data_IF_741084660278
#
_entry.id   IF_741084660278
#
_cell.length_a   1.000
_cell.length_b   1.000
_cell.length_c   1.000
_cell.angle_alpha   90.00
_cell.angle_beta   90.00
_cell.angle_gamma   90.00
#
_symmetry.space_group_name_H-M   'P 1'
#
loop_
_entity.id
_entity.type
_entity.pdbx_description
1 polymer ?
#
# COMPACT_ATOMS: atom_id res chain seq x y z
N UNK A 1 -25.63 -0.20 -0.57
CA UNK A 1 -24.95 0.84 -0.24
C UNK A 1 -23.33 1.14 -0.70
N UNK A 2 -22.90 2.19 -1.36
CA UNK A 2 -21.74 2.49 -1.84
C UNK A 2 -20.66 1.92 -1.15
N UNK A 3 -19.78 0.95 -1.48
CA UNK A 3 -18.71 0.54 -1.27
C UNK A 3 -17.69 1.00 -1.63
N UNK A 4 -17.08 2.52 -1.49
CA UNK A 4 -15.98 3.18 -1.96
C UNK A 4 -14.56 2.81 -1.13
N UNK A 5 -14.05 2.15 -1.44
CA UNK A 5 -12.53 2.33 -1.38
C UNK A 5 -11.35 2.55 -2.00
N UNK A 6 -10.28 3.66 -1.14
CA UNK A 6 -8.98 3.35 -2.14
C UNK A 6 -7.84 2.92 -1.68
N UNK A 7 -7.06 2.16 -2.60
CA UNK A 7 -6.40 1.74 -2.56
C UNK A 7 -4.63 2.21 -3.08
N UNK A 8 -3.77 2.37 -1.78
CA UNK A 8 -2.26 3.06 -2.08
C UNK A 8 -1.34 2.12 -1.96
N UNK A 9 0.07 1.82 -2.60
CA UNK A 9 0.78 0.95 -2.88
C UNK A 9 2.01 2.34 -4.05
N UNK A 10 3.24 1.59 -2.49
CA UNK A 10 4.22 2.29 -3.53
C UNK A 10 5.31 0.90 -3.52
N UNK A 11 5.84 0.87 -4.72
CA UNK A 11 6.29 -0.84 -5.19
C UNK A 11 8.27 -0.06 -4.35
N UNK A 12 8.54 -1.53 -4.25
CA UNK A 12 10.15 -1.90 -4.21
C UNK A 12 11.15 -1.13 -5.10
N UNK A 13 10.47 -0.70 -6.29
CA UNK A 13 11.15 0.08 -7.56
C UNK A 13 11.64 1.63 -6.74
N UNK A 14 10.48 2.17 -6.50
CA UNK A 14 11.16 3.57 -5.31
C UNK A 14 10.66 4.28 -6.34
N UNK A 15 9.66 4.34 -7.95
CA UNK A 15 9.77 5.02 -8.75
C UNK A 15 8.27 6.16 -8.09
N UNK A 16 7.57 5.56 -6.90
CA UNK A 16 6.50 6.65 -6.81
C UNK A 16 5.76 5.69 -6.17
N UNK A 17 4.32 6.74 -5.29
CA UNK A 17 3.08 5.77 -5.66
C UNK A 17 1.89 6.09 -6.82
N UNK A 18 1.46 4.43 -6.70
CA UNK A 18 -0.09 4.26 -7.22
C UNK A 18 -0.93 4.19 -6.53
N UNK A 19 -2.38 5.06 -6.54
CA UNK A 19 -3.54 4.98 -5.97
C UNK A 19 -5.02 4.58 -7.03
N UNK A 20 -5.42 3.30 -6.10
CA UNK A 20 -6.64 3.67 -6.99
C UNK A 20 -8.23 3.59 -6.66
N UNK A 21 -8.58 4.65 -7.07
CA UNK A 21 -10.32 4.36 -6.39
C UNK A 21 -11.23 3.26 -7.21
N UNK A 22 -11.78 2.25 -6.17
CA UNK A 22 -12.44 1.24 -6.55
C UNK A 22 -14.11 1.26 -5.65
N UNK A 23 -14.99 0.97 -6.47
CA UNK A 23 -16.29 0.42 -6.00
C UNK A 23 -16.88 -1.13 -6.29
N UNK A 24 -17.31 -1.60 -4.93
CA UNK A 24 -17.04 -2.54 -4.50
C UNK A 24 -18.53 -3.38 -4.36
N UNK A 25 -19.50 -2.31 -4.77
CA UNK A 25 -20.74 -2.29 -4.61
C UNK A 25 -21.98 -3.68 -5.78
N UNK A 26 -21.12 -3.84 -7.20
CA UNK A 26 -21.93 -4.57 -7.83
C UNK A 26 -20.53 -5.84 -7.60
N UNK A 27 -21.49 -7.12 -8.41
CA UNK A 27 -20.85 -8.27 -7.98
C UNK A 27 -19.12 -8.45 -8.52
N UNK A 28 -18.82 -7.79 -9.26
CA UNK A 28 -17.33 -7.22 -9.75
C UNK A 28 -16.96 -5.91 -8.95
N UNK A 29 -15.81 -5.90 -8.84
CA UNK A 29 -15.25 -4.71 -8.66
C UNK A 29 -14.50 -3.80 -10.22
N UNK A 30 -14.88 -2.54 -9.62
CA UNK A 30 -14.83 -1.78 -11.03
C UNK A 30 -13.43 -0.43 -10.21
N UNK A 31 -12.91 0.16 -11.51
CA UNK A 31 -11.49 0.60 -10.83
C UNK A 31 -12.79 2.29 -11.43
N UNK A 32 -12.47 3.17 -10.74
CA UNK A 32 -13.35 4.10 -11.26
C UNK A 32 -12.52 5.54 -11.49
N UNK A 33 -11.31 5.23 -10.89
CA UNK A 33 -10.28 6.60 -11.10
C UNK A 33 -8.76 5.72 -10.22
N UNK A 34 -7.98 5.86 -11.58
CA UNK A 34 -6.40 5.45 -11.04
C UNK A 34 -5.63 6.72 -10.79
N UNK A 35 -4.62 7.30 -10.08
CA UNK A 35 -3.45 8.75 -10.33
C UNK A 35 -2.54 7.77 -9.69
N UNK A 36 -1.20 8.11 -10.20
CA UNK A 36 0.22 8.03 -9.68
C UNK A 36 0.58 9.51 -9.43
N UNK A 37 1.57 9.19 -8.68
CA UNK A 37 2.71 10.22 -8.92
C UNK A 37 4.03 9.83 -7.82
N UNK A 38 4.95 10.50 -8.86
CA UNK A 38 6.61 10.25 -8.34
C UNK A 38 6.89 10.68 -6.88
N UNK A 39 8.15 9.80 -6.49
CA UNK A 39 8.24 10.88 -5.11
C UNK A 39 9.19 11.50 -5.67
N UNK A 40 9.66 12.80 -4.47
CA UNK A 40 10.52 13.72 -4.72
C UNK A 40 11.53 13.27 -4.15
N UNK A 41 12.62 13.58 -4.74
CA UNK A 41 13.96 12.76 -5.18
C UNK A 41 14.63 12.77 -3.95
N UNK A 42 14.38 13.58 -2.99
CA UNK A 42 15.60 13.75 -1.45
C UNK A 42 14.30 12.74 -0.39
N UNK A 43 13.32 12.21 -1.06
CA UNK A 43 11.93 11.24 -0.35
C UNK A 43 12.10 9.56 -0.90
N UNK A 44 12.53 9.86 -1.81
CA UNK A 44 13.01 8.11 -2.75
C UNK A 44 14.64 8.08 -2.47
N UNK A 45 15.45 9.08 -2.04
CA UNK A 45 17.01 9.14 -1.99
C UNK A 45 16.75 8.32 -0.32
N UNK A 46 15.60 9.12 0.32
CA UNK A 46 16.05 8.22 1.92
C UNK A 46 15.37 7.04 2.12
N UNK A 47 14.31 6.35 1.17
CA UNK A 47 13.95 5.64 1.04
C UNK A 47 15.00 4.49 0.63
N UNK A 48 15.70 4.76 -0.67
CA UNK A 48 16.82 3.82 -0.66
C UNK A 48 17.78 3.59 0.12
N UNK A 49 18.22 5.10 0.80
CA UNK A 49 18.97 4.86 2.47
C UNK A 49 18.95 3.73 3.33
N UNK A 50 17.66 3.98 3.26
CA UNK A 50 16.37 3.16 4.52
C UNK A 50 16.92 1.56 4.40
N UNK A 51 17.21 1.54 2.56
CA UNK A 51 17.16 -0.42 2.92
C UNK A 51 18.45 -0.78 3.02
N UNK A 52 19.43 -0.47 3.68
CA UNK A 52 20.74 -0.58 4.16
C UNK A 52 21.12 0.20 5.83
N UNK A 53 21.49 -0.95 6.73
CA UNK A 53 21.57 -0.20 8.18
C UNK A 53 22.77 1.16 8.13
N UNK A 54 21.96 2.15 9.09
CA UNK A 54 22.91 3.53 8.79
C UNK A 54 22.63 4.22 10.15
N UNK A 55 23.54 5.08 10.63
CA UNK A 55 22.91 6.00 11.01
C UNK A 55 21.31 6.44 11.04
N UNK A 56 21.04 6.84 12.78
CA UNK A 56 19.60 7.69 13.02
C UNK A 56 18.59 7.09 12.13
N UNK A 57 18.53 5.07 12.20
CA UNK A 57 16.85 5.19 11.10
C UNK A 57 15.99 5.23 11.59
N UNK A 58 15.59 5.36 12.97
CA UNK A 58 14.40 5.56 13.44
C UNK A 58 13.87 6.76 13.36
N UNK A 59 14.76 8.05 13.32
CA UNK A 59 14.57 9.59 13.36
C UNK A 59 13.69 9.69 11.73
N UNK A 60 15.07 9.19 10.64
CA UNK A 60 15.32 9.21 9.41
C UNK A 60 13.60 8.60 8.57
N UNK A 61 13.73 7.28 9.14
CA UNK A 61 12.29 6.35 8.91
C UNK A 61 11.17 7.16 9.53
N UNK A 62 11.03 7.71 10.65
CA UNK A 62 9.38 8.69 11.09
C UNK A 62 9.29 9.87 9.83
N UNK A 63 10.76 10.74 10.01
CA UNK A 63 10.45 11.46 8.38
C UNK A 63 9.97 11.10 7.23
N UNK A 64 10.55 9.79 6.66
CA UNK A 64 10.20 9.63 5.21
C UNK A 64 8.89 8.92 5.58
N UNK A 65 7.94 8.52 6.54
CA UNK A 65 6.81 7.95 6.90
C UNK A 65 5.92 9.18 6.43
N UNK A 66 6.18 10.07 7.30
CA UNK A 66 5.68 11.76 7.13
C UNK A 66 5.42 11.66 5.55
N UNK A 67 6.56 11.72 5.30
CA UNK A 67 6.62 12.16 3.72
C UNK A 67 6.02 11.51 3.12
N UNK A 68 5.74 10.44 2.61
CA UNK A 68 4.94 9.26 2.79
C UNK A 68 3.70 9.47 2.54
N UNK A 69 3.07 9.93 3.66
CA UNK A 69 1.39 10.19 3.99
C UNK A 69 0.98 11.18 3.24
N UNK A 70 2.12 12.34 3.26
CA UNK A 70 1.84 13.46 2.25
C UNK A 70 1.57 13.61 0.81
N UNK A 71 2.48 12.60 0.27
CA UNK A 71 2.51 11.88 -0.98
C UNK A 71 1.23 10.89 -1.19
N UNK A 72 0.92 10.28 -0.33
CA UNK A 72 -0.70 9.74 -0.38
C UNK A 72 -1.17 10.44 -0.59
N UNK A 73 -1.71 11.23 0.42
CA UNK A 73 -2.91 12.64 0.62
C UNK A 73 -3.04 13.45 -0.47
N UNK A 74 -1.91 13.81 -1.39
CA UNK A 74 -2.05 14.31 -2.35
C UNK A 74 -2.49 13.56 -3.56
N UNK A 75 -2.16 11.99 -3.74
CA UNK A 75 -2.73 11.19 -4.00
C UNK A 75 -4.55 10.85 -4.56
N UNK A 76 -5.11 10.78 -2.76
CA UNK A 76 -6.11 10.60 -2.68
C UNK A 76 -6.98 11.76 -2.80
N UNK A 77 -6.10 13.21 -2.56
CA UNK A 77 -7.27 14.49 -2.90
C UNK A 77 -6.79 14.48 -4.94
N UNK A 78 -6.33 13.78 -5.46
CA UNK A 78 -6.51 14.01 -7.09
C UNK A 78 -7.69 12.90 -7.43
N UNK A 79 -7.65 11.75 -6.55
CA UNK A 79 -8.74 10.64 -7.62
C UNK A 79 -9.90 11.15 -6.70
N UNK A 80 -10.21 12.11 -5.16
CA UNK A 80 -10.77 12.34 -5.16
C UNK A 80 -11.61 13.47 -6.16
N UNK A 81 -10.85 14.56 -6.53
CA UNK A 81 -11.54 15.55 -7.61
C UNK A 81 -11.75 15.07 -8.94
N UNK A 82 -11.10 13.68 -9.60
CA UNK A 82 -11.21 13.47 -10.44
C UNK A 82 -12.33 13.24 -10.55
N UNK A 83 -13.06 12.07 -9.81
CA UNK A 83 -14.24 11.59 -9.62
C UNK A 83 -15.62 12.41 -8.76
N UNK A 84 -15.16 13.62 -8.46
CA UNK A 84 -16.12 14.84 -7.40
C UNK A 84 -16.91 14.13 -6.50
N UNK A 85 -16.13 12.84 -5.95
CA UNK A 85 -16.69 12.24 -5.00
C UNK A 85 -16.52 13.18 -3.87
N UNK A 86 -17.21 13.37 -2.26
CA UNK A 86 -16.49 13.71 -1.30
C UNK A 86 -15.71 12.88 -0.84
N UNK A 87 -14.58 13.34 0.10
CA UNK A 87 -14.19 12.13 1.44
C UNK A 87 -15.21 11.23 2.27
N UNK A 88 -16.27 11.65 2.90
CA UNK A 88 -17.20 11.13 3.21
C UNK A 88 -17.89 9.73 2.25
N UNK A 89 -17.44 9.97 1.03
CA UNK A 89 -18.33 8.50 0.18
C UNK A 89 -17.48 7.53 0.43
N UNK A 90 -15.92 7.64 0.58
CA UNK A 90 -15.22 6.35 0.58
C UNK A 90 -15.20 5.87 2.32
N UNK A 91 -15.47 4.87 2.26
CA UNK A 91 -15.51 4.01 3.46
C UNK A 91 -14.15 3.62 3.99
N UNK A 92 -12.91 3.18 3.43
CA UNK A 92 -11.64 3.51 3.93
C UNK A 92 -10.71 3.50 2.79
N UNK A 93 -9.29 3.91 3.13
CA UNK A 93 -8.12 3.82 2.37
C UNK A 93 -7.45 2.70 2.84
N UNK A 94 -7.19 1.43 1.91
CA UNK A 94 -6.37 0.69 2.16
C UNK A 94 -4.56 1.25 1.88
N UNK A 95 -3.68 1.42 2.59
CA UNK A 95 -2.03 2.17 2.74
C UNK A 95 -1.20 0.86 3.09
N UNK A 96 -0.81 0.56 1.72
CA UNK A 96 0.62 -0.44 2.17
C UNK A 96 1.28 -0.17 2.47
N UNK A 97 1.97 1.20 2.63
CA UNK A 97 3.31 1.88 2.67
C UNK A 97 4.30 1.92 1.82
N UNK A 98 5.97 1.81 2.58
CA UNK A 98 6.94 1.79 1.84
C UNK A 98 7.27 0.58 2.53
N UNK A 99 8.09 -0.20 1.74
CA UNK A 99 8.98 -1.66 2.28
C UNK A 99 10.39 -1.05 2.23
N UNK A 100 10.71 -1.20 3.54
CA UNK A 100 12.45 -1.24 4.20
C UNK A 100 13.30 -2.26 4.28
N UNK A 101 12.35 -2.93 4.88
CA UNK A 101 12.58 -4.24 5.87
C UNK A 101 11.86 -5.26 5.87
N UNK A 102 12.30 -6.77 5.18
CA UNK A 102 11.35 -7.80 4.82
C UNK A 102 11.65 -9.10 4.87
N UNK A 103 11.99 -9.43 6.74
CA UNK A 103 12.93 -10.80 7.33
C UNK A 103 12.47 -11.44 7.77
N UNK A 104 10.94 -12.15 7.14
CA UNK A 104 10.20 -13.07 7.75
C UNK A 104 10.77 -14.15 7.98
N UNK A 105 10.59 -15.11 9.08
CA UNK A 105 11.24 -16.28 9.24
C UNK A 105 12.40 -16.84 9.50
N UNK A 106 13.64 -15.24 9.77
CA UNK A 106 15.21 -15.31 9.57
C UNK A 106 15.59 -15.63 11.14
N UNK A 107 15.07 -14.93 11.88
CA UNK A 107 15.34 -14.76 13.40
C UNK A 107 14.44 -15.84 14.69
N UNK A 108 14.91 -17.13 14.63
CA UNK A 108 13.88 -18.09 15.59
C UNK A 108 12.46 -17.32 15.83
N UNK A 109 11.86 -17.15 14.79
CA UNK A 109 10.78 -16.74 15.67
C UNK A 109 10.26 -15.25 15.50
N UNK A 110 11.30 -14.80 15.39
CA UNK A 110 11.30 -13.06 15.80
C UNK A 110 11.41 -12.38 14.37
N UNK A 111 11.04 -12.94 13.42
CA UNK A 111 11.20 -12.54 11.55
C UNK A 111 10.07 -11.21 12.08
N UNK A 112 10.48 -10.39 10.78
CA UNK A 112 9.51 -9.24 10.81
C UNK A 112 9.48 -8.50 9.26
N UNK A 113 8.50 -7.73 9.47
CA UNK A 113 8.44 -6.49 7.59
C UNK A 113 8.39 -5.59 8.51
N UNK A 114 8.72 -4.53 7.47
CA UNK A 114 8.66 -2.81 7.98
C UNK A 114 8.12 -2.12 6.60
N UNK A 115 7.01 -2.04 6.76
CA UNK A 115 6.41 -0.66 5.90
C UNK A 115 6.15 0.50 6.71
N UNK A 116 7.18 1.44 5.78
CA UNK A 116 7.37 2.88 6.70
C UNK A 116 5.99 3.52 6.16
N UNK A 117 5.15 4.08 7.05
CA UNK A 117 3.72 4.83 6.70
C UNK A 117 3.38 5.80 8.02
N UNK A 118 2.33 6.51 7.89
CA UNK A 118 1.97 7.11 8.81
C UNK A 118 0.48 7.26 8.72
N UNK A 119 -0.25 6.06 9.43
CA UNK A 119 -1.62 6.53 8.46
C UNK A 119 -2.49 7.14 9.53
N UNK A 120 -1.81 7.73 11.04
CA UNK A 120 -2.89 8.43 11.28
C UNK A 120 -2.90 9.71 10.91
N UNK A 121 -1.84 10.28 10.09
CA UNK A 121 -1.74 11.24 9.52
C UNK A 121 -2.01 10.96 8.13
N UNK A 122 -2.23 10.41 7.51
CA UNK A 122 -2.98 9.96 6.56
C UNK A 122 -4.60 9.91 6.83
N UNK A 123 -4.79 9.95 7.62
CA UNK A 123 -6.19 9.97 7.87
C UNK A 123 -6.71 11.43 7.90
N UNK A 124 -5.99 12.04 9.00
CA UNK A 124 -6.17 13.54 9.42
C UNK A 124 -5.77 14.26 7.77
N UNK A 125 -5.00 13.94 6.72
CA UNK A 125 -5.11 14.50 5.90
C UNK A 125 -6.08 14.28 5.05
N UNK A 126 -6.61 13.22 5.02
CA UNK A 126 -7.71 12.72 4.04
C UNK A 126 -9.25 12.74 4.37
N UNK A 127 -9.65 13.04 5.78
CA UNK A 127 -10.36 12.40 6.42
C UNK A 127 -11.47 11.15 5.96
N UNK A 128 -10.72 9.81 6.23
CA UNK A 128 -11.42 9.26 5.57
C UNK A 128 -10.44 8.03 6.67
N UNK A 129 -11.35 6.79 6.91
CA UNK A 129 -10.89 5.81 8.09
C UNK A 129 -9.35 4.81 7.13
N UNK A 130 -8.02 4.82 7.67
CA UNK A 130 -7.07 4.23 7.15
C UNK A 130 -6.36 2.56 7.55
N UNK A 131 -6.53 2.24 6.63
CA UNK A 131 -6.47 0.40 7.10
C UNK A 131 -5.11 0.25 6.64
N UNK A 132 -3.93 -0.03 7.51
CA UNK A 132 -2.66 -0.28 6.99
C UNK A 132 -1.54 -1.56 7.61
N UNK A 133 -0.62 -1.80 7.55
CA UNK A 133 -0.21 -2.65 7.99
C UNK A 133 -0.41 -4.27 7.92
N UNK A 134 -0.68 -4.85 6.81
CA UNK A 134 -1.39 -6.02 6.40
C UNK A 134 -0.30 -7.03 5.91
N UNK A 135 0.72 -6.49 6.31
CA UNK A 135 2.07 -7.92 5.77
C UNK A 135 2.04 -8.38 7.46
N UNK A 136 2.53 -7.68 8.64
CA UNK A 136 2.56 -7.72 9.72
C UNK A 136 1.75 -9.00 10.51
N UNK A 137 0.58 -8.32 10.16
CA UNK A 137 -0.62 -10.17 10.79
C UNK A 137 -0.53 -11.37 9.67
N UNK A 138 0.06 -11.31 9.16
CA UNK A 138 0.49 -12.95 8.51
C UNK A 138 1.91 -13.07 9.22
N UNK A 139 2.79 -12.19 9.16
CA UNK A 139 4.38 -12.75 9.70
C UNK A 139 3.78 -12.85 10.98
N UNK A 140 2.83 -12.49 11.84
CA UNK A 140 2.66 -13.19 13.47
C UNK A 140 1.34 -14.03 12.95
N UNK A 141 0.99 -14.40 12.56
CA UNK A 141 0.22 -15.75 11.69
C UNK A 141 1.22 -16.60 11.51
N UNK A 142 2.06 -16.88 11.74
CA UNK A 142 3.50 -17.73 10.72
C UNK A 142 3.91 -17.62 9.38
N UNK A 143 3.02 -16.55 8.79
CA UNK A 143 3.16 -16.63 7.51
C UNK A 143 4.56 -15.61 6.81
N UNK A 144 4.52 -15.40 5.68
CA UNK A 144 5.67 -14.85 4.75
C UNK A 144 5.14 -13.38 5.21
N UNK A 145 4.36 -12.98 5.06
CA UNK A 145 3.98 -11.33 4.65
C UNK A 145 3.75 -10.81 3.22
N UNK A 146 4.40 -12.11 2.33
CA UNK A 146 3.96 -12.02 0.79
C UNK A 146 3.99 -13.26 -0.12
N UNK A 147 3.62 -13.34 -1.08
CA UNK A 147 2.69 -12.31 -1.70
C UNK A 147 0.98 -12.41 -1.16
N UNK A 148 0.27 -11.17 -1.00
CA UNK A 148 -1.19 -11.13 -0.37
C UNK A 148 -1.95 -11.16 -1.16
N UNK A 149 -1.75 -10.92 -2.28
CA UNK A 149 -2.39 -10.86 -3.45
C UNK A 149 -3.11 -12.11 -3.70
N UNK A 150 -2.71 -13.20 -3.68
CA UNK A 150 -3.45 -14.79 -4.70
C UNK A 150 -4.64 -15.23 -4.14
N UNK A 151 -5.33 -14.54 -3.04
CA UNK A 151 -6.69 -14.16 -2.45
C UNK A 151 -7.63 -13.41 -3.48
N UNK A 152 -6.88 -12.48 -3.62
CA UNK A 152 -7.72 -11.59 -4.80
C UNK A 152 -7.95 -12.22 -5.83
N UNK A 153 -6.43 -12.71 -6.39
CA UNK A 153 -7.00 -13.31 -7.75
C UNK A 153 -7.71 -14.51 -7.96
N UNK A 154 -7.82 -15.33 -6.89
CA UNK A 154 -8.68 -16.00 -6.94
C UNK A 154 -10.02 -15.65 -7.15
N UNK A 155 -10.15 -14.58 -6.68
CA UNK A 155 -11.57 -13.83 -6.38
C UNK A 155 -11.77 -13.44 -7.38
N UNK A 156 -11.08 -13.05 -8.21
CA UNK A 156 -11.62 -11.78 -9.17
C UNK A 156 -11.01 -12.75 -10.81
N UNK A 157 -10.23 -12.88 -10.69
CA UNK A 157 -9.84 -13.86 -12.11
C UNK A 157 -9.82 -15.70 -11.99
N UNK A 158 -10.32 -16.04 -11.38
CA UNK A 158 -10.80 -17.57 -11.02
C UNK A 158 -12.30 -17.96 -10.43
N UNK A 159 -13.46 -17.27 -11.04
CA UNK A 159 -14.64 -17.50 -10.28
C UNK A 159 -15.31 -19.21 -10.96
N UNK A 160 -14.76 -19.60 -11.76
CA UNK A 160 -15.77 -20.76 -12.39
C UNK A 160 -14.27 -21.91 -12.18
N UNK A 161 -13.22 -21.78 -11.49
CA UNK A 161 -12.84 -22.79 -11.20
C UNK A 161 -11.15 -23.49 -12.32
N UNK A 162 -10.72 -22.51 -12.99
CA UNK A 162 -10.23 -22.40 -14.52
C UNK A 162 -8.66 -22.29 -13.71
N UNK A 163 -7.73 -23.24 -14.59
CA UNK A 163 -6.28 -23.39 -14.13
C UNK A 163 -5.78 -21.57 -14.74
N UNK A 164 -5.87 -21.37 -14.13
CA UNK A 164 -5.12 -19.57 -14.36
C UNK A 164 -3.82 -19.42 -13.66
N UNK A 165 -2.61 -18.89 -13.98
CA UNK A 165 -1.60 -18.50 -13.64
C UNK A 165 -1.18 -16.98 -14.07
N UNK A 166 -1.14 -16.18 -12.59
CA UNK A 166 -1.09 -14.89 -12.86
C UNK A 166 0.31 -14.28 -12.29
N UNK A 167 1.20 -14.00 -13.16
CA UNK A 167 2.42 -13.26 -12.73
C UNK A 167 2.41 -12.02 -12.71
N UNK A 168 2.97 -11.36 -11.84
CA UNK A 168 3.48 -9.82 -11.59
C UNK A 168 5.01 -9.82 -11.07
N UNK A 169 5.16 -9.19 -12.65
CA UNK A 169 6.42 -8.45 -12.99
C UNK A 169 6.58 -6.69 -12.26
N UNK A 170 7.07 -6.94 -10.96
CA UNK A 170 7.66 -5.61 -10.36
C UNK A 170 9.41 -5.87 -10.23
N UNK A 171 9.76 -4.93 -8.75
CA UNK A 171 11.23 -5.45 -8.40
C UNK A 171 11.54 -6.57 -7.96
N UNK A 172 10.40 -7.26 -7.77
CA UNK A 172 10.38 -9.04 -7.10
C UNK A 172 9.34 -9.39 -7.63
N UNK A 173 9.51 -11.01 -8.70
CA UNK A 173 8.48 -11.23 -9.52
C UNK A 173 7.75 -11.76 -8.64
N UNK A 174 6.31 -12.63 -9.01
CA UNK A 174 5.21 -13.13 -8.00
C UNK A 174 4.31 -13.72 -9.02
#
# INVERSE_FOLDING_TARGET
MSELYIGLMSGTSLDGVDGVLADFSGERMRVLAHQAAPFPDALRAEFLALNASGSDEIHRGALAASGLARVYGSVVGKLLQETGLPPSAVRAIGAHGQTVRHRPGEFDGTGYTTQLNQPALLAELCGVDVVADFRSRDVAAGGQGAPLVPPFHQAFFSPHGERLAVLNIGGIST
#
